data_IF_379401842414
#
_entry.id   IF_379401842414
#
_cell.length_a   1.000
_cell.length_b   1.000
_cell.length_c   1.000
_cell.angle_alpha   90.00
_cell.angle_beta   90.00
_cell.angle_gamma   90.00
#
_symmetry.space_group_name_H-M   'P 1'
#
loop_
_entity.id
_entity.type
_entity.pdbx_description
1 polymer ?
#
# COMPACT_ATOMS: atom_id res chain seq x y z
N UNK A 1 24.37 -5.02 -18.75
CA UNK A 1 23.96 -4.75 -17.47
C UNK A 1 23.21 -3.14 -17.01
N UNK A 2 24.31 -2.38 -16.97
CA UNK A 2 23.67 -0.94 -16.56
C UNK A 2 22.88 -0.40 -17.82
N UNK A 3 22.74 -0.56 -18.94
CA UNK A 3 21.57 -0.44 -19.49
C UNK A 3 20.11 -1.16 -19.22
N UNK A 4 20.24 -2.34 -18.53
CA UNK A 4 18.99 -2.85 -18.19
C UNK A 4 18.43 -1.88 -16.98
N UNK A 5 19.36 -1.64 -15.90
CA UNK A 5 19.04 -0.99 -14.78
C UNK A 5 18.57 0.55 -15.27
N UNK A 6 19.67 0.91 -15.72
CA UNK A 6 18.94 2.56 -16.23
C UNK A 6 17.66 2.48 -17.37
N UNK A 7 17.75 1.46 -17.72
CA UNK A 7 15.80 1.22 -18.49
C UNK A 7 14.73 0.81 -17.65
N UNK A 8 15.22 0.04 -16.33
CA UNK A 8 13.64 0.12 -15.25
C UNK A 8 13.86 1.23 -14.41
N UNK A 9 14.91 1.78 -14.04
CA UNK A 9 14.65 2.75 -13.07
C UNK A 9 14.03 3.86 -14.06
N UNK A 10 14.17 4.35 -15.26
CA UNK A 10 13.62 4.99 -16.31
C UNK A 10 12.28 5.14 -16.26
N UNK A 11 11.90 3.74 -16.84
CA UNK A 11 10.71 3.16 -16.66
C UNK A 11 9.55 3.48 -15.48
N UNK A 12 10.35 3.45 -13.97
CA UNK A 12 9.65 3.26 -12.61
C UNK A 12 9.42 5.11 -13.11
N UNK A 13 10.22 6.08 -13.36
CA UNK A 13 10.39 7.27 -13.25
C UNK A 13 9.26 8.02 -14.12
N UNK A 14 9.20 7.05 -15.54
CA UNK A 14 7.96 7.58 -16.04
C UNK A 14 6.25 6.89 -15.16
N UNK A 15 6.47 5.69 -14.86
CA UNK A 15 5.13 5.33 -14.41
C UNK A 15 4.45 6.87 -13.18
N UNK A 16 5.83 7.04 -12.45
CA UNK A 16 5.50 8.26 -11.37
C UNK A 16 5.07 9.49 -12.12
N UNK A 17 5.96 10.27 -13.03
CA UNK A 17 5.13 11.04 -13.89
C UNK A 17 3.93 11.20 -14.19
N UNK A 18 3.60 9.87 -14.97
CA UNK A 18 2.35 9.87 -15.39
C UNK A 18 1.18 9.61 -14.35
N UNK A 19 1.23 9.22 -12.92
CA UNK A 19 0.33 9.73 -12.03
C UNK A 19 0.44 10.94 -11.74
N UNK A 20 1.17 11.74 -11.60
CA UNK A 20 1.45 13.09 -11.73
C UNK A 20 0.26 13.58 -12.59
N UNK A 21 0.33 13.42 -13.66
CA UNK A 21 -0.49 14.22 -14.81
C UNK A 21 -1.84 13.63 -14.46
N UNK A 22 -1.99 12.95 -14.45
CA UNK A 22 -3.55 12.05 -14.78
C UNK A 22 -3.95 11.52 -13.57
N UNK A 23 -3.39 11.02 -12.44
CA UNK A 23 -4.10 10.48 -11.13
C UNK A 23 -4.12 11.06 -10.02
N UNK A 24 -3.91 12.36 -9.81
CA UNK A 24 -3.43 13.35 -8.66
C UNK A 24 -4.96 13.57 -8.00
N UNK A 25 -5.82 13.46 -8.38
CA UNK A 25 -7.09 14.05 -8.27
C UNK A 25 -7.47 12.59 -7.67
N UNK A 26 -7.12 11.46 -8.06
CA UNK A 26 -7.59 9.98 -7.93
C UNK A 26 -7.10 9.89 -6.29
N UNK A 27 -5.83 10.18 -6.48
CA UNK A 27 -5.18 9.65 -4.87
C UNK A 27 -5.48 10.99 -4.61
N UNK A 28 -5.84 12.04 -4.37
CA UNK A 28 -6.29 13.00 -3.20
C UNK A 28 -7.93 12.12 -2.62
N UNK A 29 -8.51 11.80 -3.63
CA UNK A 29 -10.17 11.53 -3.74
C UNK A 29 -10.00 10.45 -2.44
N UNK A 30 -9.05 9.04 -2.69
CA UNK A 30 -8.41 8.29 -2.41
C UNK A 30 -8.32 8.51 -0.53
N UNK A 31 -7.43 9.60 -0.53
CA UNK A 31 -6.45 9.80 1.13
C UNK A 31 -7.58 10.76 1.73
N UNK A 32 -8.78 11.34 1.16
CA UNK A 32 -10.03 11.92 1.59
C UNK A 32 -10.84 11.04 2.03
N UNK A 33 -11.18 10.32 1.40
CA UNK A 33 -11.96 8.67 1.69
C UNK A 33 -11.34 7.86 3.12
N UNK A 34 -9.82 7.86 3.30
CA UNK A 34 -9.50 7.38 4.28
C UNK A 34 -9.66 8.25 5.44
N UNK A 35 -9.22 9.75 5.48
CA UNK A 35 -9.35 10.54 6.39
C UNK A 35 -10.82 10.40 6.65
N UNK A 36 -12.00 10.85 6.16
CA UNK A 36 -12.99 10.47 6.49
C UNK A 36 -13.60 9.74 7.49
N UNK A 37 -13.63 8.45 6.68
CA UNK A 37 -13.38 7.21 7.21
C UNK A 37 -12.82 7.04 9.01
N UNK A 38 -11.66 7.46 9.06
CA UNK A 38 -11.18 7.33 10.32
C UNK A 38 -11.77 8.37 11.19
N UNK A 39 -11.53 9.53 10.85
CA UNK A 39 -12.30 10.73 11.65
C UNK A 39 -13.91 10.43 12.05
N UNK A 40 -14.43 9.56 11.04
CA UNK A 40 -16.06 9.00 11.49
C UNK A 40 -15.63 7.94 12.42
N UNK A 41 -14.58 7.43 13.06
CA UNK A 41 -14.72 6.21 13.90
C UNK A 41 -14.60 4.68 13.30
N UNK A 42 -14.08 4.82 11.86
CA UNK A 42 -14.58 3.57 11.01
C UNK A 42 -13.22 2.92 11.29
N UNK A 43 -12.79 1.71 10.46
CA UNK A 43 -11.31 1.26 10.55
C UNK A 43 -11.33 0.91 9.09
N UNK A 44 -9.95 1.06 8.74
CA UNK A 44 -9.18 0.90 7.77
C UNK A 44 -8.63 -0.55 7.38
N UNK A 45 -9.19 -1.20 6.50
CA UNK A 45 -8.75 -2.86 6.21
C UNK A 45 -7.45 -2.46 4.96
N UNK A 46 -6.32 -3.39 5.37
CA UNK A 46 -5.47 -3.68 4.20
C UNK A 46 -5.77 -5.25 3.94
N UNK A 47 -5.88 -5.59 2.30
CA UNK A 47 -4.85 -7.15 2.26
C UNK A 47 -4.43 -7.32 0.81
N UNK A 48 -4.04 -8.27 0.24
CA UNK A 48 -3.37 -8.48 -0.73
C UNK A 48 -2.69 -9.53 -0.39
N UNK A 49 -2.02 -10.27 -1.86
CA UNK A 49 -1.19 -11.35 -1.62
C UNK A 49 0.15 -10.94 -2.30
N UNK A 50 0.92 -12.31 -1.99
CA UNK A 50 2.06 -12.15 -2.06
C UNK A 50 3.30 -11.19 -1.24
N UNK A 51 3.64 -10.09 -2.17
CA UNK A 51 4.12 -9.15 -1.49
C UNK A 51 3.66 -7.97 -1.61
N UNK A 52 2.10 -7.78 -1.84
CA UNK A 52 1.21 -7.03 -1.20
C UNK A 52 0.83 -7.05 0.18
N UNK A 53 0.46 -8.39 0.50
CA UNK A 53 0.58 -9.02 1.63
C UNK A 53 1.16 -8.90 2.69
N UNK A 54 2.70 -8.19 2.28
CA UNK A 54 3.49 -8.12 3.28
C UNK A 54 3.53 -6.20 3.26
N UNK A 55 3.38 -5.48 2.64
CA UNK A 55 2.86 -4.32 2.09
C UNK A 55 1.52 -3.83 2.68
N UNK A 56 0.90 -4.37 3.12
CA UNK A 56 -0.38 -4.75 3.72
C UNK A 56 -0.68 -4.44 4.99
N UNK A 57 0.34 -5.43 6.16
CA UNK A 57 0.79 -5.29 7.13
C UNK A 57 1.52 -3.75 7.36
N UNK A 58 2.67 -3.94 6.59
CA UNK A 58 3.08 -2.62 6.90
C UNK A 58 2.61 -1.62 6.90
N UNK A 59 1.39 -1.23 5.39
CA UNK A 59 0.87 -0.30 5.88
C UNK A 59 -0.12 0.02 7.33
N UNK A 60 -0.99 -1.18 7.68
CA UNK A 60 -1.83 -1.28 8.97
C UNK A 60 -0.88 -0.97 9.92
N UNK A 61 0.44 -1.12 10.08
CA UNK A 61 1.64 -0.94 11.43
C UNK A 61 1.47 0.73 11.27
N UNK A 62 1.80 1.31 10.15
CA UNK A 62 2.09 2.77 10.24
C UNK A 62 0.80 3.04 10.99
N UNK A 63 -0.85 2.95 10.46
CA UNK A 63 -1.45 3.49 10.70
C UNK A 63 -1.91 3.41 12.27
N UNK A 64 -1.50 2.26 12.84
CA UNK A 64 -1.77 1.78 14.03
C UNK A 64 -0.55 2.40 15.09
N UNK A 65 0.64 2.55 14.77
CA UNK A 65 1.90 3.30 15.29
C UNK A 65 1.62 4.87 15.36
N UNK A 66 3.29 5.60 15.24
CA UNK A 66 3.38 6.44 14.65
C UNK A 66 4.99 6.95 13.53
N UNK A 67 4.25 7.31 12.26
CA UNK A 67 5.04 7.18 11.16
C UNK A 67 6.09 8.15 11.30
N UNK A 68 5.21 9.52 11.03
CA UNK A 68 6.42 11.12 11.36
C UNK A 68 6.18 11.80 12.69
N UNK A 69 5.10 11.83 12.66
CA UNK A 69 4.58 12.37 14.34
C UNK A 69 3.97 11.99 15.71
N UNK A 70 4.35 11.96 16.38
CA UNK A 70 3.41 11.21 17.50
C UNK A 70 2.31 11.60 17.82
N UNK A 71 1.42 10.52 17.74
CA UNK A 71 0.13 10.70 17.96
C UNK A 71 -0.85 9.26 18.16
N UNK A 72 -2.02 9.50 18.34
CA UNK A 72 -2.64 8.51 18.57
C UNK A 72 -2.73 7.50 17.20
N UNK A 73 -3.05 6.06 17.60
CA UNK A 73 -2.86 5.04 16.72
C UNK A 73 -3.98 5.36 16.11
N UNK A 74 -4.90 5.08 14.82
CA UNK A 74 -5.48 5.17 13.82
C UNK A 74 -6.26 3.69 13.69
N UNK A 75 -7.21 3.25 13.66
CA UNK A 75 -7.90 1.68 13.22
C UNK A 75 -7.59 1.41 12.23
N UNK A 76 -6.44 0.08 11.84
CA UNK A 76 -6.29 -0.39 11.02
C UNK A 76 -5.71 -2.06 11.43
N UNK A 77 -6.45 -2.65 9.88
CA UNK A 77 -6.34 -4.26 10.59
C UNK A 77 -5.55 -4.28 9.06
N UNK A 78 -4.29 -5.52 8.88
CA UNK A 78 -4.64 -6.39 7.81
C UNK A 78 -4.85 -7.32 7.79
N UNK A 79 -5.81 -8.09 6.74
CA UNK A 79 -6.36 -9.38 6.56
C UNK A 79 -5.21 -10.10 5.81
N UNK A 80 -4.21 -10.59 6.99
CA UNK A 80 -3.18 -11.82 6.42
C UNK A 80 -2.61 -12.49 7.93
N UNK A 81 -2.49 -13.80 6.89
CA UNK A 81 -1.90 -14.60 8.32
C UNK A 81 -0.45 -15.12 7.46
N UNK A 82 0.64 -15.16 7.47
CA UNK A 82 1.73 -15.72 7.68
C UNK A 82 1.48 -15.76 5.85
N UNK A 83 1.95 -14.36 5.75
CA UNK A 83 1.27 -13.67 4.05
C UNK A 83 2.66 -13.51 3.32
N UNK A 84 3.91 -14.01 2.87
CA UNK A 84 4.23 -13.59 1.80
C UNK A 84 4.73 -15.03 1.15
N UNK A 85 4.44 -16.46 2.04
CA UNK A 85 4.72 -17.87 1.75
C UNK A 85 3.34 -18.38 1.37
N UNK A 86 2.82 -17.68 1.89
CA UNK A 86 0.60 -18.53 1.67
C UNK A 86 0.19 -17.82 0.27
N UNK A 87 0.40 -16.49 -0.06
CA UNK A 87 -0.23 -15.72 -0.90
C UNK A 87 0.68 -15.94 -1.80
N UNK A 88 2.12 -15.83 -2.01
CA UNK A 88 2.59 -15.83 -2.83
C UNK A 88 2.71 -17.54 -3.82
N UNK A 89 2.73 -18.45 -2.86
CA UNK A 89 1.86 -19.97 -3.31
C UNK A 89 0.77 -19.85 -3.96
N UNK A 90 -0.18 -19.65 -3.28
CA UNK A 90 -1.98 -19.24 -3.92
C UNK A 90 -1.57 -18.53 -5.12
N UNK A 91 -1.38 -17.67 -5.30
CA UNK A 91 -1.17 -16.81 -6.85
C UNK A 91 -0.27 -17.42 -7.96
N UNK A 92 1.10 -18.30 -7.59
CA UNK A 92 1.21 -18.87 -8.14
C UNK A 92 0.38 -20.11 -8.86
N UNK A 93 -0.20 -21.59 -7.80
CA UNK A 93 -0.45 -22.47 -7.89
C UNK A 93 -2.08 -22.61 -8.11
N UNK A 94 -2.84 -21.76 -7.10
CA UNK A 94 -4.30 -21.65 -6.44
C UNK A 94 -4.66 -21.30 -5.38
N UNK A 95 -5.67 -21.07 -4.46
CA UNK A 95 -6.22 -20.90 -3.50
C UNK A 95 -6.70 -22.46 -2.96
#
# INVERSE_FOLDING_TARGET
MQNLIAKDIQESIQVKQSLLKTHLALIEKAARLTYECLKAGHKVLFFGNGGSASDSQHLAAEFVGRYEKERRGLPSIALTTDTSILTSVGNDYGF
#
